data_IF_876580632290
#
_entry.id   IF_876580632290
#
_cell.length_a   1.000
_cell.length_b   1.000
_cell.length_c   1.000
_cell.angle_alpha   90.00
_cell.angle_beta   90.00
_cell.angle_gamma   90.00
#
_symmetry.space_group_name_H-M   'P 1'
#
loop_
_entity.id
_entity.type
_entity.pdbx_description
1 polymer ?
#
# COMPACT_ATOMS: atom_id res chain seq x y z
N UNK A 1 9.84 27.77 -3.13
CA UNK A 1 9.84 26.33 -3.99
C UNK A 1 11.30 25.50 -3.87
N UNK A 2 11.17 24.38 -3.21
CA UNK A 2 12.67 24.12 -3.41
C UNK A 2 12.69 23.16 -4.83
N UNK A 3 14.04 23.07 -4.84
CA UNK A 3 14.33 22.46 -6.90
C UNK A 3 14.11 20.87 -6.30
N UNK A 4 13.94 20.16 -5.36
CA UNK A 4 13.13 19.22 -5.20
C UNK A 4 11.98 18.41 -5.48
N UNK A 5 11.08 19.98 -5.44
CA UNK A 5 9.45 19.80 -5.15
C UNK A 5 9.07 20.06 -6.79
N UNK A 6 10.24 21.06 -7.22
CA UNK A 6 10.00 21.39 -9.05
C UNK A 6 10.26 20.03 -9.64
N UNK A 7 11.34 19.45 -9.52
CA UNK A 7 11.75 17.75 -10.42
C UNK A 7 10.40 17.05 -9.63
N UNK A 8 10.13 16.65 -8.63
CA UNK A 8 8.92 16.12 -8.14
C UNK A 8 7.69 16.37 -9.19
N UNK A 9 7.47 17.82 -9.84
CA UNK A 9 6.52 18.06 -9.88
C UNK A 9 6.73 17.55 -11.38
N UNK A 10 7.66 17.89 -12.43
CA UNK A 10 8.22 18.09 -13.39
C UNK A 10 7.63 16.50 -13.98
N UNK A 11 8.53 15.31 -12.92
CA UNK A 11 8.34 13.94 -13.57
C UNK A 11 7.35 13.50 -13.00
N UNK A 12 6.03 14.69 -12.09
CA UNK A 12 4.68 13.85 -12.16
C UNK A 12 4.05 14.34 -13.69
N UNK A 13 4.07 15.46 -14.38
CA UNK A 13 4.24 15.70 -15.50
C UNK A 13 4.34 14.68 -16.49
N UNK A 14 5.38 14.41 -16.28
CA UNK A 14 5.97 13.80 -17.81
C UNK A 14 5.50 12.54 -17.76
N UNK A 15 5.18 11.82 -16.22
CA UNK A 15 4.48 10.52 -16.30
C UNK A 15 2.93 10.28 -16.92
N UNK A 16 2.60 11.56 -16.47
CA UNK A 16 1.03 11.58 -16.88
C UNK A 16 1.36 11.51 -18.36
N UNK A 17 1.79 12.57 -19.10
CA UNK A 17 1.56 13.07 -20.67
C UNK A 17 1.57 11.52 -21.54
N UNK A 18 2.96 10.41 -21.04
CA UNK A 18 3.12 9.60 -21.53
C UNK A 18 1.91 8.18 -21.14
N UNK A 19 1.20 8.59 -20.16
CA UNK A 19 0.40 7.39 -19.23
C UNK A 19 -0.47 6.85 -20.54
N UNK A 20 -1.31 7.65 -20.74
CA UNK A 20 -2.03 6.85 -22.45
C UNK A 20 -1.37 5.91 -23.19
N UNK A 21 -0.26 6.42 -23.61
CA UNK A 21 0.37 5.95 -24.60
C UNK A 21 0.86 4.52 -24.26
N UNK A 22 1.46 4.32 -22.94
CA UNK A 22 1.78 3.35 -21.92
C UNK A 22 0.24 2.06 -21.89
N UNK A 23 -0.41 2.64 -21.64
CA UNK A 23 -1.77 1.93 -21.64
C UNK A 23 -2.54 0.68 -22.32
N UNK A 24 -2.12 1.93 -23.20
CA UNK A 24 -2.82 1.16 -25.02
C UNK A 24 -1.77 -0.43 -25.26
N UNK A 25 -0.86 0.00 -24.67
CA UNK A 25 0.43 -1.44 -24.33
C UNK A 25 -0.28 -2.90 -23.28
N UNK A 26 -0.83 -2.43 -22.58
CA UNK A 26 -1.54 -3.16 -22.05
C UNK A 26 -3.20 -3.49 -22.20
N UNK A 27 -3.81 -2.65 -23.02
CA UNK A 27 -4.98 -2.74 -23.42
C UNK A 27 -5.56 -4.72 -23.69
N UNK A 28 -6.61 -4.95 -22.96
CA UNK A 28 -6.50 -6.57 -23.24
C UNK A 28 -5.51 -7.48 -22.52
N UNK A 29 -4.18 -6.78 -21.69
CA UNK A 29 -3.75 -7.87 -20.58
C UNK A 29 -4.81 -7.88 -19.20
N UNK A 30 -4.90 -8.81 -18.38
CA UNK A 30 -5.14 -9.40 -17.49
C UNK A 30 -4.15 -9.47 -16.80
N UNK A 31 -4.12 -8.84 -15.85
CA UNK A 31 -3.06 -8.46 -14.05
C UNK A 31 -3.02 -7.80 -13.25
N UNK A 32 -2.51 -8.32 -12.18
CA UNK A 32 -2.38 -7.72 -10.80
C UNK A 32 -0.48 -7.45 -10.60
N UNK A 33 -0.52 -6.32 -9.65
CA UNK A 33 0.91 -6.44 -9.53
C UNK A 33 0.89 -6.47 -8.03
N UNK A 34 1.95 -7.90 -7.20
CA UNK A 34 1.88 -7.63 -6.01
C UNK A 34 3.58 -6.80 -5.41
N UNK A 35 3.54 -6.20 -4.69
CA UNK A 35 4.44 -5.21 -4.55
C UNK A 35 4.52 -5.41 -3.05
N UNK A 36 5.89 -5.76 -2.51
CA UNK A 36 6.16 -5.38 -1.03
C UNK A 36 6.40 -4.00 -0.71
N UNK A 37 5.97 -2.76 -1.28
CA UNK A 37 5.87 -1.57 -0.81
C UNK A 37 5.20 -1.05 -2.14
N UNK A 38 5.38 0.45 -1.91
CA UNK A 38 4.38 1.38 -2.86
C UNK A 38 4.84 1.46 -3.98
N UNK A 39 5.76 1.02 -4.50
CA UNK A 39 6.46 0.82 -5.83
C UNK A 39 5.44 0.65 -6.94
N UNK A 40 4.12 -0.63 -6.70
CA UNK A 40 3.16 -1.10 -7.25
C UNK A 40 2.03 -0.53 -7.95
N UNK A 41 1.64 0.65 -6.78
CA UNK A 41 1.12 1.64 -6.92
C UNK A 41 1.46 2.38 -7.92
N UNK A 42 2.70 2.71 -7.82
CA UNK A 42 3.23 3.87 -8.93
C UNK A 42 3.20 3.43 -10.18
N UNK A 43 3.22 2.49 -10.32
CA UNK A 43 3.23 1.48 -11.63
C UNK A 43 1.81 1.65 -12.15
N UNK A 44 0.84 1.47 -11.25
CA UNK A 44 -0.49 1.48 -11.90
C UNK A 44 -0.94 3.47 -12.34
N UNK A 45 -0.83 4.50 -11.54
CA UNK A 45 -0.08 5.70 -12.05
C UNK A 45 0.42 5.78 -12.95
N UNK A 46 1.72 5.68 -13.38
CA UNK A 46 2.37 5.42 -14.41
C UNK A 46 1.75 5.54 -15.77
N UNK A 47 1.24 4.16 -15.65
CA UNK A 47 0.50 3.75 -16.51
C UNK A 47 -0.95 3.83 -16.70
N UNK A 48 -1.62 4.60 -15.84
CA UNK A 48 -3.04 5.30 -16.18
C UNK A 48 -4.06 4.18 -15.85
N UNK A 49 -3.38 2.78 -14.87
CA UNK A 49 -4.15 1.96 -14.69
C UNK A 49 -5.32 2.01 -13.62
N UNK A 50 -6.41 1.10 -13.40
CA UNK A 50 -7.13 1.08 -11.65
C UNK A 50 -6.01 0.54 -11.07
N UNK A 51 -5.98 0.68 -9.82
CA UNK A 51 -5.49 0.04 -8.72
C UNK A 51 -5.88 -1.64 -8.59
N UNK A 52 -5.73 -2.43 -8.63
CA UNK A 52 -6.26 -3.81 -8.63
C UNK A 52 -5.73 -4.61 -7.96
N UNK A 53 -4.83 -4.06 -7.04
CA UNK A 53 -4.19 -5.03 -6.26
C UNK A 53 -4.58 -4.97 -4.95
N UNK A 54 -3.98 -5.81 -3.91
CA UNK A 54 -4.47 -5.89 -2.49
C UNK A 54 -3.17 -5.04 -2.06
N UNK A 55 -2.15 -4.73 -2.57
CA UNK A 55 -0.69 -4.34 -1.86
C UNK A 55 -0.98 -3.41 -2.16
N UNK A 56 -1.61 -2.15 -3.03
CA UNK A 56 -1.52 -0.82 -3.06
C UNK A 56 -1.34 -0.09 -2.17
N UNK A 57 -0.23 0.55 -1.59
CA UNK A 57 -0.09 1.44 -0.13
C UNK A 57 0.25 0.35 0.99
N UNK A 58 0.30 -0.70 0.77
CA UNK A 58 1.13 -1.32 2.06
C UNK A 58 3.06 -1.21 1.59
N UNK A 59 3.49 -1.60 3.35
CA UNK A 59 4.58 -2.10 3.37
C UNK A 59 4.62 -3.25 3.96
N UNK A 60 5.89 -4.40 3.34
CA UNK A 60 5.62 -5.51 4.15
C UNK A 60 7.23 -5.37 4.42
N UNK A 61 7.83 -6.05 5.57
CA UNK A 61 9.27 -6.49 5.76
C UNK A 61 9.13 -7.48 4.98
N UNK A 62 10.77 -7.94 4.33
CA UNK A 62 11.52 -9.02 3.57
C UNK A 62 10.70 -10.48 4.42
N UNK A 63 10.50 -10.85 5.16
CA UNK A 63 9.99 -11.93 5.32
C UNK A 63 8.53 -12.08 5.75
N UNK A 64 8.06 -11.19 6.32
CA UNK A 64 6.29 -10.97 6.19
C UNK A 64 5.67 -11.39 4.60
N UNK A 65 6.63 -10.63 3.92
CA UNK A 65 5.83 -10.31 1.92
C UNK A 65 6.40 -11.55 1.31
N UNK A 66 7.23 -12.74 2.10
CA UNK A 66 7.29 -13.82 1.56
C UNK A 66 6.63 -14.88 1.70
N UNK A 67 5.67 -14.63 3.48
CA UNK A 67 5.19 -15.35 4.04
C UNK A 67 3.53 -15.48 3.50
N UNK A 68 3.99 -13.64 3.19
CA UNK A 68 2.29 -13.61 2.12
C UNK A 68 2.44 -14.18 0.73
N UNK A 69 3.53 -14.14 0.18
CA UNK A 69 3.42 -14.95 -1.20
C UNK A 69 3.34 -16.23 -0.86
N UNK A 70 3.73 -17.00 0.30
CA UNK A 70 3.05 -18.64 -0.22
C UNK A 70 2.15 -18.81 0.33
N UNK A 71 1.17 -17.90 0.57
CA UNK A 71 -0.40 -18.25 0.80
C UNK A 71 -1.11 -17.04 0.45
N UNK A 72 -1.13 -17.00 -1.05
CA UNK A 72 -1.55 -15.63 -1.25
C UNK A 72 -3.22 -15.55 -1.01
N UNK A 73 -3.66 -16.93 -1.35
CA UNK A 73 -5.17 -16.53 -1.07
C UNK A 73 -5.67 -17.06 0.27
N UNK A 74 -4.82 -17.70 1.01
CA UNK A 74 -5.45 -17.92 2.15
C UNK A 74 -5.09 -16.07 2.99
N UNK A 75 -4.12 -15.71 2.78
CA UNK A 75 -4.27 -13.73 3.50
C UNK A 75 -4.96 -13.42 2.69
N UNK A 76 -5.08 -12.88 1.26
CA UNK A 76 -6.49 -12.20 0.83
C UNK A 76 -7.48 -12.30 1.49
N UNK A 77 -7.80 -13.72 1.76
CA UNK A 77 -9.61 -13.75 2.76
C UNK A 77 -9.28 -13.85 3.57
N UNK A 78 -8.50 -13.54 4.45
CA UNK A 78 -8.23 -13.40 6.19
C UNK A 78 -8.24 -12.12 6.59
N UNK A 79 -9.47 -12.61 7.65
CA UNK A 79 -9.68 -11.47 8.54
C UNK A 79 -8.72 -10.00 8.73
N UNK A 80 -9.09 -9.17 8.75
CA UNK A 80 -8.08 -7.85 8.78
C UNK A 80 -8.58 -7.56 10.42
N UNK A 81 -7.12 -7.35 11.10
CA UNK A 81 -7.16 -6.85 12.51
C UNK A 81 -5.98 -5.58 12.27
N UNK A 82 -6.10 -4.75 13.09
CA UNK A 82 -5.69 -3.98 13.14
C UNK A 82 -4.95 -3.72 14.89
N UNK A 83 -3.60 -3.36 14.72
CA UNK A 83 -2.58 -3.33 15.97
C UNK A 83 -1.88 -2.37 16.08
N UNK A 84 -1.65 -1.46 17.04
CA UNK A 84 -1.11 -0.45 17.63
C UNK A 84 0.98 -0.52 16.97
N UNK A 85 1.63 0.08 16.62
CA UNK A 85 2.56 0.01 16.27
C UNK A 85 3.43 -0.73 17.62
N UNK A 86 3.35 -0.38 18.86
CA UNK A 86 3.68 -0.92 19.92
C UNK A 86 3.58 -2.36 19.93
N UNK A 87 2.29 -2.99 19.93
CA UNK A 87 1.99 -4.46 19.76
C UNK A 87 2.84 -4.92 18.59
N UNK A 88 3.05 -3.63 17.37
CA UNK A 88 3.72 -5.03 16.55
C UNK A 88 4.96 -5.27 16.98
N UNK A 89 5.41 -6.91 15.85
CA UNK A 89 6.66 -7.52 15.77
C UNK A 89 8.08 -7.09 15.84
N UNK A 90 7.24 -5.87 14.80
CA UNK A 90 8.67 -5.06 14.34
C UNK A 90 8.93 -3.94 14.59
N UNK A 91 8.33 -3.56 15.91
CA UNK A 91 8.33 -2.14 17.17
C UNK A 91 9.75 -2.29 17.51
N UNK A 92 10.73 -2.66 16.98
CA UNK A 92 12.54 -2.54 17.63
C UNK A 92 13.17 -2.71 16.63
N UNK A 93 12.78 -2.77 15.43
CA UNK A 93 13.34 -2.49 13.97
C UNK A 93 13.65 -1.08 14.06
N UNK A 94 15.02 -1.24 13.45
CA UNK A 94 15.99 0.39 13.07
C UNK A 94 15.32 1.19 12.26
N UNK A 95 15.04 0.84 11.04
CA UNK A 95 14.06 1.26 10.07
C UNK A 95 12.93 1.99 10.64
N UNK A 96 12.09 1.77 11.48
CA UNK A 96 10.72 2.15 12.17
C UNK A 96 11.11 3.07 13.65
N UNK A 97 12.55 3.03 14.32
CA UNK A 97 12.31 3.25 15.39
C UNK A 97 12.98 4.61 15.25
N UNK A 98 13.65 4.80 14.14
CA UNK A 98 14.29 5.73 13.32
C UNK A 98 13.43 6.83 12.52
N UNK A 99 12.41 6.33 12.60
CA UNK A 99 11.05 7.05 11.38
C UNK A 99 10.12 7.30 12.73
N UNK A 100 10.12 8.81 12.65
CA UNK A 100 9.32 9.50 13.44
C UNK A 100 7.55 9.66 13.30
N UNK A 101 7.65 8.95 11.87
CA UNK A 101 5.96 8.92 11.54
C UNK A 101 5.44 7.19 12.15
N UNK A 102 6.38 6.41 12.23
CA UNK A 102 6.22 5.26 12.60
C UNK A 102 4.75 4.90 13.61
N UNK A 103 5.00 5.81 15.04
CA UNK A 103 3.61 6.01 15.76
C UNK A 103 2.07 6.53 15.26
N UNK A 104 2.33 7.12 13.77
CA UNK A 104 1.22 7.46 13.16
C UNK A 104 0.49 6.44 12.08
N UNK A 105 1.51 5.35 11.59
CA UNK A 105 0.80 4.21 10.33
C UNK A 105 0.21 3.50 11.12
N UNK A 106 -0.93 2.67 10.71
CA UNK A 106 -1.71 1.80 10.75
C UNK A 106 -1.20 0.80 10.37
N UNK A 107 -1.01 -0.27 11.52
CA UNK A 107 -0.56 -1.33 11.02
C UNK A 107 -1.90 -2.58 10.94
N UNK A 108 -1.73 -3.37 9.50
CA UNK A 108 -2.79 -4.25 9.85
C UNK A 108 -2.05 -5.81 10.06
N UNK A 109 -3.11 -6.41 10.38
CA UNK A 109 -2.18 -8.32 10.89
C UNK A 109 -3.04 -9.06 10.25
N UNK A 110 -3.23 -9.61 9.71
CA UNK A 110 -3.48 -11.02 8.82
C UNK A 110 -2.88 -11.99 9.73
N UNK A 111 -4.22 -13.08 9.90
CA UNK A 111 -3.52 -14.21 10.30
C UNK A 111 -4.53 -15.88 9.97
N UNK A 112 -4.07 -16.45 8.95
CA UNK A 112 -4.83 -17.97 8.65
C UNK A 112 -4.34 -18.83 9.64
N UNK A 113 -5.90 -19.26 9.88
CA UNK A 113 -6.21 -20.72 10.26
C UNK A 113 -6.30 -21.81 9.50
N UNK A 114 -4.41 -22.37 10.00
CA UNK A 114 -5.14 -23.90 9.06
C UNK A 114 -3.59 -24.83 9.31
N UNK A 115 -4.05 -26.34 9.60
CA UNK A 115 -3.17 -27.06 9.91
C UNK A 115 -1.86 -27.25 10.82
N UNK A 116 -2.46 -26.59 12.53
CA UNK A 116 -1.52 -27.16 13.26
C UNK A 116 -0.59 -25.78 13.53
N UNK A 117 -0.19 -25.08 12.93
CA UNK A 117 0.63 -23.63 12.82
C UNK A 117 -0.21 -22.61 12.34
N UNK A 118 -1.05 -21.31 13.22
CA UNK A 118 -1.51 -19.85 12.87
C UNK A 118 -0.01 -19.04 12.01
N UNK A 119 0.07 -18.76 10.89
CA UNK A 119 0.41 -17.85 9.97
C UNK A 119 0.31 -16.69 10.12
N UNK A 120 1.11 -15.85 10.80
CA UNK A 120 0.61 -14.20 10.94
C UNK A 120 1.62 -13.46 10.19
N UNK A 121 1.27 -12.60 9.37
CA UNK A 121 2.27 -11.22 9.51
C UNK A 121 1.44 -10.27 9.56
N UNK A 122 2.38 -8.89 9.74
CA UNK A 122 1.62 -7.79 9.47
C UNK A 122 2.27 -6.46 8.43
N UNK A 123 1.52 -5.61 8.09
CA UNK A 123 2.02 -4.71 7.20
C UNK A 123 1.80 -2.90 7.92
N UNK A 124 2.44 -2.36 6.91
CA UNK A 124 1.84 -0.69 7.39
C UNK A 124 1.46 -0.41 6.09
N UNK A 125 0.15 0.41 6.63
CA UNK A 125 -0.34 0.70 5.35
C UNK A 125 0.42 2.68 5.61
N UNK A 126 0.90 2.89 4.18
CA UNK A 126 1.44 3.61 3.65
C UNK A 126 0.92 4.84 3.13
N UNK A 127 -0.41 4.61 2.63
CA UNK A 127 -1.52 5.25 2.20
C UNK A 127 -1.88 6.28 2.54
N UNK A 128 -1.40 7.17 1.85
CA UNK A 128 -1.88 8.68 2.47
C UNK A 128 -3.61 8.87 2.76
N UNK A 129 -4.11 8.42 3.66
CA UNK A 129 -5.29 8.96 4.14
C UNK A 129 -5.59 10.34 3.43
N UNK A 130 -6.22 10.48 2.35
CA UNK A 130 -6.41 11.97 2.61
C UNK A 130 -7.82 12.14 2.72
N UNK A 131 -8.24 12.73 4.20
CA UNK A 131 -9.08 13.44 4.93
C UNK A 131 -9.75 14.16 4.10
N UNK A 132 -11.33 13.12 3.04
CA UNK A 132 -12.17 13.55 2.71
C UNK A 132 -12.99 14.38 3.75
N UNK A 133 -12.62 15.89 3.50
CA UNK A 133 -13.52 16.90 4.04
C UNK A 133 -14.67 16.69 3.95
N UNK A 134 -15.63 16.34 4.78
CA UNK A 134 -16.75 15.73 4.99
C UNK A 134 -17.87 17.00 4.96
N UNK A 135 -17.82 17.41 3.34
CA UNK A 135 -19.04 18.84 2.98
C UNK A 135 -19.96 18.31 3.78
N UNK A 136 -19.91 19.71 4.69
CA UNK A 136 -21.66 19.91 5.06
C UNK A 136 -22.49 19.33 4.65
N UNK A 137 -23.35 18.50 5.24
CA UNK A 137 -25.28 17.98 4.98
C UNK A 137 -25.57 19.40 4.66
N UNK A 138 -26.25 19.70 3.94
CA UNK A 138 -27.36 21.37 4.15
C UNK A 138 -28.45 20.52 4.19
N UNK A 139 -29.06 21.10 5.49
CA UNK A 139 -30.30 20.73 5.72
C UNK A 139 -31.01 21.13 4.45
N UNK A 140 -32.01 20.54 3.90
CA UNK A 140 -33.16 20.77 3.25
C UNK A 140 -34.49 20.69 4.24
N UNK A 141 -34.86 21.97 3.84
CA UNK A 141 -36.61 21.92 4.77
C UNK A 141 -37.68 21.27 4.13
#
# INVERSE_FOLDING_TARGET
MTYEGFRLKVSKYWRKGFAQARQKKLLGKDFTIISNNCWGGMIYESYNLPKNSPTVGLFFFAEDYICFLKDLKGFVTAPLKFIRPEDSKWKTRPELVNDKRFGHYPIGQLSTGGGGQSKSFSYIIIASVRHRKSGSAGAIA
#
